data_IF_728864831205
#
_entry.id   IF_728864831205
#
_cell.length_a   1.000
_cell.length_b   1.000
_cell.length_c   1.000
_cell.angle_alpha   90.00
_cell.angle_beta   90.00
_cell.angle_gamma   90.00
#
_symmetry.space_group_name_H-M   'P 1'
#
loop_
_entity.id
_entity.type
_entity.pdbx_description
1 polymer ?
#
# COMPACT_ATOMS: atom_id res chain seq x y z
N UNK A 1 26.69 -13.33 -0.94
CA UNK A 1 25.48 -13.43 -1.26
C UNK A 1 24.54 -13.92 -1.56
N UNK A 2 22.93 -13.75 -0.74
CA UNK A 2 21.50 -14.38 -1.14
C UNK A 2 21.28 -14.26 -2.44
N UNK A 3 21.15 -14.94 -3.02
CA UNK A 3 20.16 -15.13 -4.50
C UNK A 3 18.60 -14.53 -3.83
N UNK A 4 18.03 -13.69 -4.54
CA UNK A 4 16.86 -13.49 -4.55
C UNK A 4 15.91 -14.20 -5.22
N UNK A 5 14.98 -14.80 -4.22
CA UNK A 5 13.97 -16.40 -4.59
C UNK A 5 12.85 -15.13 -5.65
N UNK A 6 12.85 -15.27 -6.89
CA UNK A 6 11.77 -15.11 -7.99
C UNK A 6 10.45 -15.93 -7.54
N UNK A 7 9.66 -15.68 -8.43
CA UNK A 7 7.91 -16.43 -7.94
C UNK A 7 8.50 -17.99 -8.64
N UNK A 8 8.64 -17.65 -9.77
CA UNK A 8 9.15 -19.27 -10.34
C UNK A 8 9.99 -20.19 -9.68
N UNK A 9 11.10 -19.74 -9.23
CA UNK A 9 11.78 -20.28 -8.84
C UNK A 9 11.34 -20.83 -7.23
N UNK A 10 10.49 -20.00 -6.76
CA UNK A 10 9.96 -20.47 -5.74
C UNK A 10 8.78 -21.75 -5.72
N UNK A 11 8.25 -21.54 -6.95
CA UNK A 11 7.31 -22.52 -7.40
C UNK A 11 8.04 -23.86 -7.51
N UNK A 12 8.97 -23.87 -8.65
CA UNK A 12 10.14 -24.91 -8.75
C UNK A 12 10.40 -25.86 -7.24
N UNK A 13 10.74 -24.66 -6.09
CA UNK A 13 11.32 -25.16 -5.12
C UNK A 13 10.23 -25.77 -4.60
N UNK A 14 9.27 -25.47 -4.42
CA UNK A 14 7.47 -26.27 -3.48
C UNK A 14 7.16 -27.68 -4.28
N UNK A 15 7.18 -27.48 -5.61
CA UNK A 15 6.64 -29.26 -6.23
C UNK A 15 8.71 -29.96 -6.12
N UNK A 16 9.18 -29.91 -6.27
CA UNK A 16 10.66 -30.36 -5.69
C UNK A 16 10.81 -31.14 -4.44
N UNK A 17 9.89 -30.06 -3.65
CA UNK A 17 9.80 -30.23 -1.86
C UNK A 17 8.80 -31.10 -1.89
N UNK A 18 7.69 -30.80 -2.36
CA UNK A 18 6.37 -32.39 -2.43
C UNK A 18 6.76 -33.77 -2.56
N UNK A 19 7.91 -33.64 -3.70
CA UNK A 19 8.16 -34.53 -4.45
C UNK A 19 9.33 -35.86 -3.30
N UNK A 20 10.53 -34.70 -2.51
CA UNK A 20 10.54 -35.38 -1.54
C UNK A 20 10.15 -35.32 -0.08
N UNK A 21 8.94 -35.08 0.08
CA UNK A 21 8.17 -35.18 0.96
C UNK A 21 7.71 -36.63 1.37
N UNK A 22 7.71 -37.31 2.25
CA UNK A 22 6.94 -38.26 2.33
C UNK A 22 5.81 -38.50 3.79
N UNK A 23 4.80 -38.37 3.55
CA UNK A 23 3.47 -38.03 4.48
C UNK A 23 3.17 -36.64 4.88
N UNK A 24 3.63 -35.77 4.32
CA UNK A 24 3.88 -34.36 4.93
C UNK A 24 5.08 -34.48 5.64
N UNK A 25 6.02 -35.03 5.99
CA UNK A 25 7.29 -34.81 6.32
C UNK A 25 8.51 -34.60 5.26
N UNK A 26 9.11 -33.65 5.51
CA UNK A 26 10.65 -33.64 4.87
C UNK A 26 11.83 -33.41 6.12
N UNK A 27 12.34 -34.35 5.79
CA UNK A 27 13.69 -34.37 6.31
C UNK A 27 14.89 -33.49 6.05
N UNK A 28 15.73 -33.03 7.41
CA UNK A 28 16.48 -32.04 7.57
C UNK A 28 17.58 -32.03 6.42
N UNK A 29 18.02 -33.25 6.38
CA UNK A 29 18.61 -33.54 4.77
C UNK A 29 18.58 -33.51 3.79
N UNK A 30 16.57 -33.63 3.16
CA UNK A 30 16.43 -33.39 2.38
C UNK A 30 16.41 -31.93 1.82
N UNK A 31 16.28 -31.10 2.65
CA UNK A 31 16.23 -29.76 3.11
C UNK A 31 17.53 -29.07 2.80
N UNK A 32 18.83 -29.78 3.16
CA UNK A 32 20.07 -29.66 2.89
C UNK A 32 20.52 -29.65 1.89
N UNK A 33 19.98 -30.73 1.10
CA UNK A 33 20.41 -31.31 -0.52
C UNK A 33 19.77 -30.37 -1.46
N UNK A 34 18.32 -29.99 -1.11
CA UNK A 34 17.57 -29.40 -2.00
C UNK A 34 18.16 -27.32 -2.09
N UNK A 35 18.72 -27.42 -0.65
CA UNK A 35 18.91 -26.27 -0.70
C UNK A 35 20.44 -25.94 -1.67
N UNK A 36 21.13 -27.11 -1.59
CA UNK A 36 22.53 -26.96 -2.64
C UNK A 36 22.22 -27.26 -4.06
N UNK A 37 20.91 -27.56 -3.91
CA UNK A 37 20.09 -27.74 -5.38
C UNK A 37 20.12 -26.55 -6.73
N UNK A 38 19.15 -25.99 -5.58
CA UNK A 38 18.88 -24.67 -6.01
C UNK A 38 19.61 -23.60 -5.50
N UNK A 39 20.93 -23.88 -5.16
CA UNK A 39 21.86 -22.72 -4.42
C UNK A 39 21.70 -21.55 -3.67
N UNK A 40 20.24 -22.23 -2.90
CA UNK A 40 19.49 -21.41 -1.54
C UNK A 40 20.12 -21.54 -0.17
N UNK A 41 20.22 -20.62 0.50
CA UNK A 41 20.22 -21.13 1.82
C UNK A 41 18.77 -22.32 2.48
N UNK A 42 19.36 -23.01 3.54
CA UNK A 42 18.80 -23.91 4.14
C UNK A 42 17.23 -23.18 4.95
N UNK A 43 17.36 -21.78 5.31
CA UNK A 43 16.55 -21.01 6.01
C UNK A 43 15.39 -20.61 4.82
N UNK A 44 15.65 -20.20 3.58
CA UNK A 44 15.32 -19.72 2.43
C UNK A 44 14.10 -20.98 1.98
N UNK A 45 14.68 -22.22 2.50
CA UNK A 45 14.06 -23.12 1.60
C UNK A 45 12.77 -23.61 2.80
N UNK A 46 13.23 -23.44 3.88
CA UNK A 46 12.88 -23.96 5.40
C UNK A 46 11.34 -22.88 5.09
N UNK A 47 10.90 -21.31 4.91
CA UNK A 47 10.78 -20.33 4.71
C UNK A 47 9.46 -20.52 3.40
N UNK A 48 10.00 -20.97 2.36
CA UNK A 48 9.01 -21.66 1.95
C UNK A 48 8.28 -22.92 2.14
N UNK A 49 8.86 -23.41 2.67
CA UNK A 49 7.67 -24.79 2.87
C UNK A 49 6.96 -24.64 3.79
N UNK A 50 7.25 -23.65 5.08
CA UNK A 50 6.48 -23.07 6.05
C UNK A 50 5.16 -22.33 5.36
N UNK A 51 5.93 -21.55 4.32
CA UNK A 51 4.57 -20.84 3.62
C UNK A 51 3.85 -21.39 2.96
N UNK A 52 4.33 -22.33 2.31
CA UNK A 52 3.48 -23.39 1.44
C UNK A 52 2.59 -24.46 2.33
N UNK A 53 2.67 -24.73 3.55
CA UNK A 53 1.83 -25.58 4.25
C UNK A 53 0.46 -24.81 4.59
N UNK A 54 1.41 -23.48 4.84
CA UNK A 54 0.28 -22.88 5.90
C UNK A 54 -0.84 -22.16 4.63
N UNK A 55 -0.17 -22.15 3.26
CA UNK A 55 -0.92 -21.70 2.13
C UNK A 55 -2.49 -22.93 1.39
N UNK A 56 -1.28 -24.07 1.79
CA UNK A 56 -2.20 -25.26 1.48
C UNK A 56 -3.14 -25.91 2.56
N UNK A 57 -3.66 -24.82 3.49
CA UNK A 57 -4.49 -25.10 4.49
C UNK A 57 -5.61 -24.67 3.43
N UNK A 58 -5.57 -22.99 2.58
CA UNK A 58 -6.79 -22.55 2.12
C UNK A 58 -7.11 -23.07 0.80
N UNK A 59 -6.38 -23.99 0.33
CA UNK A 59 -6.63 -24.89 -1.15
C UNK A 59 -6.15 -24.31 -2.28
N UNK A 60 -5.31 -22.94 -1.92
CA UNK A 60 -4.76 -22.11 -3.00
C UNK A 60 -3.57 -22.77 -3.72
N UNK A 61 -3.38 -23.79 -4.25
CA UNK A 61 -2.09 -24.38 -5.00
C UNK A 61 -1.62 -23.18 -5.92
N UNK A 62 -0.25 -22.82 -5.76
CA UNK A 62 -0.11 -22.12 -6.53
C UNK A 62 0.08 -20.23 -6.22
N UNK A 63 -0.13 -20.13 -5.16
CA UNK A 63 0.85 -18.55 -5.30
C UNK A 63 1.79 -18.57 -4.32
N UNK A 64 2.89 -18.84 -4.47
CA UNK A 64 4.47 -18.39 -3.52
C UNK A 64 4.26 -17.09 -3.34
N UNK A 65 3.59 -15.74 -3.95
CA UNK A 65 4.15 -14.11 -3.97
C UNK A 65 4.77 -13.97 -3.13
N UNK A 66 5.92 -13.22 -3.22
CA UNK A 66 6.29 -12.29 -1.79
C UNK A 66 5.53 -11.98 -1.61
N UNK A 67 5.19 -12.32 -0.02
CA UNK A 67 3.96 -11.06 1.12
C UNK A 67 4.53 -9.56 1.17
N UNK A 68 5.98 -9.48 0.45
CA UNK A 68 6.42 -8.15 1.17
C UNK A 68 5.46 -7.05 1.01
N UNK A 69 4.43 -6.91 0.32
CA UNK A 69 3.80 -5.81 0.17
C UNK A 69 2.78 -5.49 1.14
N UNK A 70 2.69 -6.63 2.40
CA UNK A 70 1.33 -6.48 3.17
C UNK A 70 2.39 -5.25 4.68
N UNK A 71 3.62 -4.96 4.80
CA UNK A 71 4.09 -3.74 5.37
C UNK A 71 4.35 -2.92 4.20
N UNK A 72 3.74 -1.77 4.02
CA UNK A 72 4.21 -0.33 3.31
C UNK A 72 3.31 0.26 2.76
N UNK A 73 2.85 1.38 2.29
CA UNK A 73 2.73 2.39 1.79
C UNK A 73 1.53 2.12 0.91
N UNK A 74 -0.32 2.34 0.79
CA UNK A 74 -0.77 1.92 -0.50
C UNK A 74 -0.45 2.53 -1.22
N UNK A 75 0.08 1.44 -2.72
CA UNK A 75 -0.11 2.29 -3.93
C UNK A 75 -1.14 2.72 -4.67
N UNK A 76 -1.54 3.95 -4.66
CA UNK A 76 -2.58 4.55 -5.58
C UNK A 76 -2.78 3.49 -7.02
N UNK A 77 -3.11 2.64 -7.10
CA UNK A 77 -3.75 2.70 -8.54
C UNK A 77 -3.70 3.56 -9.05
N UNK A 78 -2.93 3.83 -10.41
CA UNK A 78 -3.64 5.15 -11.17
C UNK A 78 -4.99 4.70 -12.08
N UNK A 79 -6.27 5.03 -11.10
CA UNK A 79 -7.60 4.18 -11.91
C UNK A 79 -7.65 5.75 -12.60
N UNK A 80 -9.02 5.49 -13.88
CA UNK A 80 -9.14 6.07 -15.16
C UNK A 80 -10.29 7.25 -13.96
N UNK A 81 -10.03 8.81 -13.72
CA UNK A 81 -10.72 9.69 -13.28
C UNK A 81 -12.51 9.27 -13.27
N UNK A 82 -12.87 9.02 -12.74
CA UNK A 82 -14.41 8.90 -12.43
C UNK A 82 -14.96 10.30 -12.23
N UNK A 83 -16.13 10.30 -13.36
CA UNK A 83 -17.43 11.48 -13.11
C UNK A 83 -17.69 11.59 -11.27
N UNK A 84 -17.46 11.01 -10.32
CA UNK A 84 -17.95 10.88 -9.23
C UNK A 84 -16.82 11.95 -8.48
N UNK A 85 -15.13 11.13 -9.10
CA UNK A 85 -14.11 11.90 -8.46
C UNK A 85 -14.34 13.25 -8.63
N UNK A 86 -14.75 13.80 -10.02
CA UNK A 86 -14.57 15.39 -10.17
C UNK A 86 -15.81 16.16 -9.31
N UNK A 87 -16.23 15.53 -9.35
CA UNK A 87 -17.88 16.11 -8.71
C UNK A 87 -17.15 16.34 -7.19
N UNK A 88 -16.28 15.35 -6.32
CA UNK A 88 -15.97 15.31 -4.71
C UNK A 88 -14.79 16.82 -5.35
N UNK A 89 -13.57 16.65 -5.83
CA UNK A 89 -13.14 17.64 -6.20
C UNK A 89 -13.52 19.02 -6.18
N UNK A 90 -14.44 19.29 -6.90
CA UNK A 90 -15.43 20.27 -7.65
C UNK A 90 -16.07 20.87 -6.03
N UNK A 91 -16.74 19.91 -4.98
CA UNK A 91 -17.13 19.98 -3.42
C UNK A 91 -16.43 20.25 -2.79
N UNK A 92 -14.93 19.64 -2.58
CA UNK A 92 -13.99 20.28 -1.86
C UNK A 92 -13.60 21.74 -1.69
N UNK A 93 -13.14 22.05 -3.35
CA UNK A 93 -12.66 23.29 -4.00
C UNK A 93 -13.44 24.17 -3.02
N UNK A 94 -15.17 24.31 -3.35
CA UNK A 94 -16.03 24.96 -3.05
C UNK A 94 -16.30 25.25 -1.53
N UNK A 95 -15.72 24.31 -0.66
CA UNK A 95 -16.00 23.95 0.80
C UNK A 95 -14.69 25.09 0.88
N UNK A 96 -13.80 24.63 0.74
CA UNK A 96 -12.44 25.71 0.87
C UNK A 96 -12.39 26.89 0.51
N UNK A 97 -13.25 27.17 -0.49
CA UNK A 97 -14.03 28.53 -0.91
C UNK A 97 -14.13 29.50 0.55
N UNK A 98 -14.97 28.78 1.01
CA UNK A 98 -15.20 29.83 2.37
C UNK A 98 -14.53 28.95 3.70
N UNK A 99 -13.60 28.57 3.66
CA UNK A 99 -12.68 28.35 4.37
C UNK A 99 -12.91 26.95 5.33
N UNK A 100 -13.70 26.09 4.85
CA UNK A 100 -14.35 25.15 5.61
C UNK A 100 -14.96 24.99 6.67
N UNK A 101 -15.74 26.60 6.98
CA UNK A 101 -16.43 27.10 8.12
C UNK A 101 -18.17 26.42 8.30
N UNK A 102 -18.31 26.10 8.64
CA UNK A 102 -19.72 25.79 8.97
C UNK A 102 -20.77 26.70 9.85
N UNK A 103 -21.41 27.37 9.62
CA UNK A 103 -22.31 28.21 10.50
C UNK A 103 -23.21 27.20 11.21
N UNK A 104 -23.81 25.80 11.28
CA UNK A 104 -24.31 25.07 11.76
C UNK A 104 -23.96 25.44 13.15
N UNK A 105 -25.59 25.46 14.33
CA UNK A 105 -25.09 25.49 15.50
C UNK A 105 -24.46 24.40 16.18
N UNK A 106 -23.95 23.76 16.84
CA UNK A 106 -23.99 22.69 17.59
C UNK A 106 -23.79 22.87 18.55
N UNK A 107 -25.12 22.67 19.67
CA UNK A 107 -25.47 23.27 20.84
C UNK A 107 -24.51 22.39 22.23
N UNK A 108 -23.81 21.45 22.07
CA UNK A 108 -23.36 21.08 23.24
C UNK A 108 -21.72 21.47 22.93
N UNK A 109 -21.52 21.83 21.50
CA UNK A 109 -20.03 22.10 21.13
C UNK A 109 -19.92 23.58 20.89
N UNK A 110 -19.82 24.11 22.31
CA UNK A 110 -19.27 26.13 22.01
C UNK A 110 -18.15 26.23 21.56
N UNK A 111 -18.88 26.24 19.88
CA UNK A 111 -17.84 26.55 18.60
C UNK A 111 -17.48 28.01 18.72
N UNK A 112 -18.21 28.69 18.83
CA UNK A 112 -18.34 30.38 19.00
C UNK A 112 -17.84 30.58 20.16
N UNK A 113 -17.49 29.93 21.30
CA UNK A 113 -16.61 30.55 22.04
C UNK A 113 -15.27 29.50 22.00
N UNK A 114 -15.33 29.34 21.24
CA UNK A 114 -13.69 28.56 20.79
C UNK A 114 -13.16 29.74 20.19
N UNK A 115 -13.90 29.84 18.84
CA UNK A 115 -13.28 30.82 17.70
C UNK A 115 -12.47 31.87 18.55
N UNK A 116 -12.85 32.88 19.55
CA UNK A 116 -12.38 34.06 19.78
C UNK A 116 -11.12 34.04 21.02
N UNK A 117 -10.52 32.42 21.42
CA UNK A 117 -9.83 32.11 22.12
C UNK A 117 -8.53 31.84 21.54
N UNK A 118 -7.31 32.54 22.06
CA UNK A 118 -6.11 33.43 20.90
C UNK A 118 -5.97 32.37 20.32
N UNK A 119 -5.53 30.64 20.65
CA UNK A 119 -4.88 29.62 20.66
C UNK A 119 -6.21 29.18 19.82
N UNK A 120 -7.04 29.23 18.68
CA UNK A 120 -7.69 28.81 17.93
C UNK A 120 -7.07 28.58 16.48
N UNK A 121 -6.73 27.64 16.10
CA UNK A 121 -6.71 27.19 14.83
C UNK A 121 -7.21 28.81 14.11
N UNK A 122 -6.16 29.86 13.22
CA UNK A 122 -7.03 30.27 12.43
C UNK A 122 -7.47 29.49 11.01
N UNK A 123 -8.69 30.62 10.90
CA UNK A 123 -9.27 29.77 9.45
C UNK A 123 -8.38 29.74 8.22
N UNK A 124 -8.23 28.90 7.76
CA UNK A 124 -7.43 28.70 6.63
C UNK A 124 -7.84 29.69 5.30
N UNK A 125 -6.84 30.32 4.86
CA UNK A 125 -6.98 31.78 4.00
C UNK A 125 -8.07 31.28 2.92
N UNK A 126 -8.65 32.39 2.67
CA UNK A 126 -9.63 32.02 1.75
C UNK A 126 -8.89 32.42 0.60
N UNK A 127 -8.63 31.69 -0.10
CA UNK A 127 -7.84 31.85 -1.70
C UNK A 127 -8.75 33.00 -2.33
N UNK A 128 -8.28 34.09 -1.92
CA UNK A 128 -8.35 35.26 -2.66
C UNK A 128 -8.47 35.05 -4.13
N UNK A 129 -9.11 35.20 -5.13
CA UNK A 129 -8.37 35.20 -6.32
C UNK A 129 -7.89 36.28 -6.84
N UNK A 130 -6.63 36.03 -7.50
CA UNK A 130 -5.32 36.95 -7.61
C UNK A 130 -5.72 37.90 -9.01
N UNK A 131 -5.73 38.91 -8.03
CA UNK A 131 -6.30 40.60 -8.92
C UNK A 131 -4.87 40.76 -9.27
N UNK A 132 -4.97 40.63 -10.66
CA UNK A 132 -4.38 41.78 -11.59
C UNK A 132 -2.63 40.57 -11.47
N UNK A 133 -2.02 40.73 -12.94
CA UNK A 133 -1.17 40.76 -13.38
C UNK A 133 -0.48 39.82 -13.49
N UNK A 134 -0.55 38.94 -14.76
CA UNK A 134 0.22 37.93 -15.44
C UNK A 134 1.68 37.39 -15.21
N UNK A 135 2.34 36.78 -15.03
CA UNK A 135 3.09 35.90 -14.90
C UNK A 135 2.85 34.29 -15.57
N UNK A 136 3.15 34.23 -16.39
CA UNK A 136 2.29 32.80 -17.20
C UNK A 136 4.32 32.14 -16.49
N UNK A 137 4.26 30.86 -15.99
CA UNK A 137 6.03 30.21 -16.19
C UNK A 137 5.64 29.62 -17.48
N UNK A 138 7.07 30.04 -17.69
CA UNK A 138 7.71 29.60 -18.88
C UNK A 138 8.10 28.24 -19.09
N UNK A 139 7.26 27.46 -19.62
CA UNK A 139 7.60 25.89 -19.95
C UNK A 139 6.94 25.54 -21.09
N UNK A 140 6.78 26.21 -22.15
CA UNK A 140 7.27 25.97 -23.74
C UNK A 140 8.49 26.98 -24.48
N UNK A 141 9.80 25.66 -24.96
CA UNK A 141 9.40 24.81 -25.63
C UNK A 141 10.71 24.46 -26.18
N UNK A 142 11.22 23.34 -26.84
CA UNK A 142 12.36 23.33 -27.48
C UNK A 142 12.11 24.27 -28.59
#
# INVERSE_FOLDING_TARGET
MTKQITDDLAQALWETLLLHSTKGRLRYRDITAIACEFGLTTKAVTRVWKKGIRSMGDRVAAVVKAGWSRRGRKKSQTRPRTTEDLIEESVMLEIMKCGGSNTYKIPHLHKDKLRNVENYPPRCPVMSKPSGALALPSWDLS
#
